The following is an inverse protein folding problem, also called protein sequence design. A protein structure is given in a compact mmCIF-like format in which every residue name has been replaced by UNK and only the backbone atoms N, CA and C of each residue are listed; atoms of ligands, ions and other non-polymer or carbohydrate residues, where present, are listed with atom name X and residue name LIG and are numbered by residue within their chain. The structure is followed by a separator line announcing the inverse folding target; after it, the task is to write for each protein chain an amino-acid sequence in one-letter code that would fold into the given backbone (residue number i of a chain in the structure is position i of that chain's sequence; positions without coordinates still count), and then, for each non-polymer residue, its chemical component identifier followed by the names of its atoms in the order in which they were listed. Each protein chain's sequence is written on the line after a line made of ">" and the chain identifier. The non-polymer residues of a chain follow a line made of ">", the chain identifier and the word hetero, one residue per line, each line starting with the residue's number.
data_IF_410021065316
#
_entry.id   IF_410021065316
#
_cell.length_a   1.000
_cell.length_b   1.000
_cell.length_c   1.000
_cell.angle_alpha   90.00
_cell.angle_beta   90.00
_cell.angle_gamma   90.00
#
_symmetry.space_group_name_H-M   'P 1'
#
loop_
_entity.id
_entity.type
_entity.pdbx_description
1 polymer ?
#
# COMPACT_ATOMS: atom_id res chain seq x y z
N UNK A 1 -9.68 -0.43 -20.60
CA UNK A 1 -8.77 0.07 -19.97
C UNK A 1 -8.41 -0.98 -18.97
N UNK A 2 -6.87 -0.75 -19.03
CA UNK A 2 -6.15 -1.98 -18.52
C UNK A 2 -5.29 -1.77 -17.26
N UNK A 3 -4.72 -2.72 -16.97
CA UNK A 3 -4.36 -2.61 -15.55
C UNK A 3 -3.53 -1.96 -14.60
N UNK A 4 -3.02 -1.20 -15.61
CA UNK A 4 -2.14 -0.20 -15.42
C UNK A 4 -2.27 1.32 -15.56
N UNK A 5 -3.42 1.60 -15.80
CA UNK A 5 -4.48 2.92 -15.82
C UNK A 5 -4.50 3.92 -14.48
N UNK A 6 -3.69 4.13 -13.75
CA UNK A 6 -4.05 4.79 -12.79
C UNK A 6 -5.30 5.55 -12.74
N UNK A 7 -5.63 5.86 -13.83
CA UNK A 7 -7.63 6.81 -13.39
C UNK A 7 -8.14 5.47 -13.03
N UNK A 8 -8.46 4.29 -13.60
CA UNK A 8 -9.30 3.16 -13.74
C UNK A 8 -8.48 2.61 -12.08
N UNK A 9 -7.49 2.21 -11.98
CA UNK A 9 -7.49 1.28 -10.34
C UNK A 9 -7.62 2.22 -9.04
N UNK A 10 -7.33 3.51 -9.15
CA UNK A 10 -7.28 4.78 -8.05
C UNK A 10 -9.00 4.58 -7.97
N UNK A 11 -9.98 4.75 -9.08
CA UNK A 11 -11.73 4.92 -9.41
C UNK A 11 -12.36 4.09 -8.75
N UNK A 12 -11.56 2.79 -9.46
CA UNK A 12 -12.11 1.16 -8.67
C UNK A 12 -11.80 0.95 -7.50
N UNK A 13 -10.67 1.07 -6.99
CA UNK A 13 -10.52 1.25 -5.31
C UNK A 13 -10.76 2.39 -4.17
N UNK A 14 -10.88 3.64 -4.97
CA UNK A 14 -11.83 4.56 -4.32
C UNK A 14 -13.24 4.72 -3.95
N UNK A 15 -14.02 3.79 -4.72
CA UNK A 15 -15.61 3.69 -4.88
C UNK A 15 -15.89 2.59 -3.34
N UNK A 16 -15.38 1.72 -2.79
CA UNK A 16 -14.63 1.27 -1.51
C UNK A 16 -14.51 2.20 -0.45
N UNK A 17 -14.49 3.20 -0.55
CA UNK A 17 -13.72 4.35 0.48
C UNK A 17 -14.39 6.09 0.37
N UNK A 18 -15.61 5.62 0.36
CA UNK A 18 -16.22 6.97 0.26
C UNK A 18 -16.83 7.77 2.30
N UNK A 19 -16.24 6.62 3.43
CA UNK A 19 -16.23 7.23 4.47
C UNK A 19 -15.01 8.02 4.92
N UNK A 20 -14.71 8.79 5.78
CA UNK A 20 -13.76 9.87 6.10
C UNK A 20 -13.16 8.95 6.66
N UNK A 21 -13.99 8.13 7.34
CA UNK A 21 -13.54 7.48 9.24
C UNK A 21 -12.83 6.55 8.34
N UNK A 22 -13.60 5.56 7.56
CA UNK A 22 -12.57 4.44 6.73
C UNK A 22 -11.56 4.74 5.81
N UNK A 23 -11.41 5.38 5.48
CA UNK A 23 -10.33 6.41 4.86
C UNK A 23 -9.12 6.41 6.09
N UNK A 24 -9.25 7.69 6.90
CA UNK A 24 -8.56 7.72 8.16
C UNK A 24 -8.01 6.10 8.38
N UNK A 25 -8.91 5.10 8.57
CA UNK A 25 -8.26 4.18 9.54
C UNK A 25 -7.39 3.72 8.25
N UNK A 26 -7.61 4.01 7.13
CA UNK A 26 -6.73 3.02 5.68
C UNK A 26 -5.25 4.18 5.87
N UNK A 27 -5.22 5.12 6.22
CA UNK A 27 -4.17 6.03 6.03
C UNK A 27 -3.08 5.44 7.74
N UNK A 28 -3.72 5.07 8.56
CA UNK A 28 -2.96 4.35 9.27
C UNK A 28 -2.58 2.72 9.18
N UNK A 29 -3.57 2.09 8.89
CA UNK A 29 -3.07 0.47 8.11
C UNK A 29 -2.62 0.15 7.71
N UNK A 30 -2.55 0.55 6.45
CA UNK A 30 -2.23 -0.01 5.17
C UNK A 30 -1.08 0.15 5.50
N UNK A 31 0.01 1.60 5.68
CA UNK A 31 1.56 1.80 6.36
C UNK A 31 1.70 0.48 7.09
N UNK A 32 0.95 0.28 8.31
CA UNK A 32 1.15 -0.45 9.56
C UNK A 32 1.33 -2.36 8.76
N UNK A 33 0.50 -2.54 8.11
CA UNK A 33 0.52 -4.00 7.25
C UNK A 33 1.40 -4.28 6.24
N UNK A 34 1.76 -3.68 5.85
CA UNK A 34 3.29 -3.10 4.25
C UNK A 34 4.32 -3.41 5.52
N UNK A 35 4.41 -2.44 6.39
CA UNK A 35 5.61 -2.73 7.42
C UNK A 35 5.78 -3.77 7.88
N UNK A 36 4.67 -4.17 8.40
CA UNK A 36 5.11 -5.56 9.34
C UNK A 36 5.34 -6.86 8.40
N UNK A 37 4.44 -7.02 7.37
CA UNK A 37 4.15 -7.92 6.07
C UNK A 37 5.66 -7.57 5.67
N UNK A 38 6.56 -6.92 5.43
CA UNK A 38 8.18 -6.95 4.75
C UNK A 38 8.89 -7.45 6.23
N UNK A 39 8.56 -7.14 7.39
CA UNK A 39 9.27 -7.71 8.81
C UNK A 39 9.06 -9.48 8.76
N UNK A 40 7.50 -9.53 8.78
CA UNK A 40 7.62 -11.15 8.59
C UNK A 40 7.87 -11.97 8.06
N UNK A 41 7.84 -11.51 6.16
CA UNK A 41 8.62 -12.08 5.04
C UNK A 41 9.85 -12.50 5.68
N UNK A 42 10.50 -11.77 6.10
CA UNK A 42 12.02 -11.16 5.88
C UNK A 42 12.47 -12.17 7.83
N UNK A 43 11.62 -12.28 8.43
CA UNK A 43 12.07 -13.34 9.75
C UNK A 43 11.79 -14.95 8.98
N UNK A 44 10.02 -14.81 8.47
CA UNK A 44 10.34 -16.32 7.80
C UNK A 44 11.22 -16.69 6.55
N UNK A 45 11.50 -15.72 5.74
CA UNK A 45 12.77 -16.29 4.66
C UNK A 45 13.93 -15.05 5.14
N UNK A 46 14.74 -15.48 5.98
CA UNK A 46 15.98 -14.80 6.20
C UNK A 46 17.05 -14.71 5.83
N UNK A 47 17.12 -15.55 4.69
CA UNK A 47 18.07 -16.09 3.55
C UNK A 47 18.32 -15.23 2.40
N UNK A 48 19.39 -14.60 2.21
CA UNK A 48 19.96 -13.71 0.85
C UNK A 48 19.46 -14.45 -0.48
N UNK A 49 18.57 -13.94 -0.81
CA UNK A 49 18.23 -14.50 -2.28
C UNK A 49 19.07 -13.90 -3.79
N UNK A 50 19.95 -12.74 -3.95
CA UNK A 50 20.87 -12.38 -4.47
C UNK A 50 21.44 -11.29 -4.19
N UNK A 51 22.50 -11.05 -4.97
CA UNK A 51 23.31 -9.91 -4.62
C UNK A 51 22.93 -8.41 -5.67
N UNK A 52 23.28 -7.58 -4.65
CA UNK A 52 23.20 -6.44 -5.17
C UNK A 52 24.31 -6.14 -6.33
N UNK A 53 23.73 -5.69 -7.76
CA UNK A 53 25.01 -5.22 -8.57
C UNK A 53 25.74 -4.29 -7.86
N UNK A 54 27.06 -4.21 -8.40
CA UNK A 54 28.19 -3.13 -8.24
C UNK A 54 27.71 -1.74 -8.11
N UNK A 55 26.82 -1.27 -8.67
CA UNK A 55 26.53 0.01 -9.16
C UNK A 55 25.51 0.45 -8.05
N UNK A 56 24.58 -0.36 -7.95
CA UNK A 56 23.54 -0.58 -6.82
C UNK A 56 23.89 -0.64 -5.29
N UNK A 57 25.52 -1.72 -5.01
CA UNK A 57 26.03 -1.48 -3.78
C UNK A 57 26.42 -0.38 -3.60
N UNK A 58 27.21 -0.08 -4.55
CA UNK A 58 28.41 1.26 -4.29
C UNK A 58 27.24 2.70 -3.60
N UNK A 59 25.59 2.90 -4.35
CA UNK A 59 24.77 3.45 -4.16
C UNK A 59 24.30 3.40 -2.44
N UNK A 60 24.60 2.40 -2.67
CA UNK A 60 23.75 2.30 -1.02
C UNK A 60 25.03 2.23 -0.01
N UNK A 61 25.81 2.45 -0.03
CA UNK A 61 27.06 2.49 0.41
C UNK A 61 26.95 4.24 0.97
N UNK A 62 26.10 4.98 0.26
CA UNK A 62 26.02 6.55 0.78
C UNK A 62 24.65 6.71 1.35
N UNK A 63 24.15 6.01 1.41
CA UNK A 63 22.33 6.14 2.48
C UNK A 63 23.05 5.94 3.94
N UNK A 64 23.15 6.43 4.54
CA UNK A 64 23.44 6.25 6.31
C UNK A 64 22.22 5.28 6.60
N UNK A 65 22.85 4.19 7.29
CA UNK A 65 22.17 3.29 7.86
C UNK A 65 22.58 1.84 7.44
N UNK A 66 21.91 0.87 7.59
CA UNK A 66 22.30 -0.91 6.81
C UNK A 66 21.48 -0.87 5.80
N UNK A 67 22.51 -1.35 4.70
CA UNK A 67 22.00 -2.11 3.83
C UNK A 67 20.76 -2.98 3.85
N UNK A 68 20.02 -2.60 3.42
CA UNK A 68 18.52 -3.84 3.34
C UNK A 68 19.12 -4.94 2.68
N UNK A 69 18.70 -6.44 3.29
CA UNK A 69 19.17 -7.58 3.06
C UNK A 69 18.18 -7.52 1.74
N UNK A 70 18.77 -8.22 1.04
CA UNK A 70 18.89 -9.03 -0.90
C UNK A 70 18.16 -9.92 -0.43
N UNK A 71 17.03 -10.16 0.19
CA UNK A 71 15.76 -10.92 0.23
C UNK A 71 13.98 -10.94 -0.23
N UNK A 72 13.88 -11.75 0.22
CA UNK A 72 11.88 -11.79 -0.66
C UNK A 72 11.36 -10.30 -0.32
N UNK A 73 11.82 -9.90 0.92
CA UNK A 73 10.89 -8.33 1.20
C UNK A 73 11.57 -7.65 0.46
N UNK A 74 12.69 -7.08 -0.30
CA UNK A 74 13.55 -6.85 -1.00
C UNK A 74 12.72 -6.90 -2.60
N UNK A 75 12.95 -8.31 -2.69
CA UNK A 75 11.77 -8.09 -4.10
C UNK A 75 10.00 -7.46 -4.37
N UNK A 76 9.70 -7.92 -3.07
CA UNK A 76 8.15 -7.26 -3.01
C UNK A 76 8.33 -5.74 -3.20
N UNK A 77 9.47 -5.36 -2.41
CA UNK A 77 9.64 -3.88 -2.19
C UNK A 77 9.43 -2.99 -3.90
N UNK A 78 10.81 -3.90 -4.63
CA UNK A 78 10.87 -3.85 -6.02
C UNK A 78 9.78 -4.22 -6.88
N UNK A 79 8.94 -4.93 -6.53
CA UNK A 79 7.63 -5.37 -7.64
C UNK A 79 6.74 -4.15 -7.16
N UNK A 80 6.60 -3.80 -6.13
CA UNK A 80 5.39 -2.38 -5.52
C UNK A 80 6.39 -1.34 -6.32
N UNK A 81 7.53 -1.00 -5.97
CA UNK A 81 8.15 0.25 -6.64
C UNK A 81 7.56 0.43 -8.16
N UNK A 82 7.76 -0.77 -8.79
CA UNK A 82 7.90 -0.90 -10.68
C UNK A 82 6.29 -0.78 -10.87
N UNK A 83 5.81 -1.15 -10.02
CA UNK A 83 4.20 -0.88 -9.90
C UNK A 83 3.68 0.35 -9.96
N UNK A 84 4.24 0.98 -9.13
CA UNK A 84 3.70 2.55 -8.66
C UNK A 84 4.57 3.57 -10.18
N UNK A 85 5.24 2.77 -10.45
CA UNK A 85 6.54 4.31 -11.47
C UNK A 85 5.84 3.52 -12.90
N UNK A 86 4.93 2.38 -12.90
CA UNK A 86 4.18 2.21 -14.34
C UNK A 86 2.76 2.75 -14.48
N UNK A 87 2.14 3.05 -12.87
CA UNK A 87 1.13 4.09 -12.50
C UNK A 87 1.03 5.40 -13.06
N UNK A 88 1.90 6.01 -12.43
CA UNK A 88 2.43 7.02 -12.14
C UNK A 88 4.25 7.18 -12.19
N UNK A 89 4.74 7.32 -13.27
CA UNK A 89 6.19 7.56 -12.55
C UNK A 89 6.72 8.68 -11.74
N UNK A 90 6.31 9.60 -11.77
CA UNK A 90 6.06 10.64 -10.58
C UNK A 90 5.83 10.61 -9.12
N UNK A 91 4.60 9.72 -8.94
CA UNK A 91 4.43 9.43 -7.60
C UNK A 91 5.10 8.00 -6.81
N UNK A 92 5.34 6.99 -8.30
CA UNK A 92 6.34 5.90 -8.01
C UNK A 92 7.76 6.59 -7.67
N UNK A 93 8.18 7.23 -8.13
CA UNK A 93 9.56 8.19 -7.30
C UNK A 93 9.58 8.70 -6.58
N UNK A 94 8.28 9.58 -6.07
CA UNK A 94 8.00 9.71 -4.65
C UNK A 94 8.00 9.08 -3.55
N UNK A 95 7.29 8.17 -4.07
CA UNK A 95 7.09 6.75 -3.04
C UNK A 95 8.18 6.00 -2.64
N UNK A 96 9.36 5.97 -3.45
CA UNK A 96 10.29 5.46 -3.38
C UNK A 96 10.92 5.24 -1.95
N UNK A 97 11.34 6.31 -1.63
CA UNK A 97 12.16 6.90 -0.09
C UNK A 97 11.07 6.35 0.77
N UNK A 98 9.87 6.42 0.96
CA UNK A 98 9.21 5.73 1.89
C UNK A 98 9.19 4.00 2.08
N UNK A 99 9.03 3.34 0.99
CA UNK A 99 8.79 1.79 0.88
C UNK A 99 10.48 1.43 1.27
N UNK A 100 11.25 2.40 0.58
CA UNK A 100 12.41 1.89 1.10
C UNK A 100 13.00 1.83 2.81
N UNK A 101 12.37 3.11 2.87
CA UNK A 101 12.40 3.63 4.69
C UNK A 101 11.82 2.17 5.28
N UNK A 102 10.52 1.66 4.75
CA UNK A 102 9.71 0.66 5.57
C UNK A 102 10.46 -0.82 5.37
N UNK A 103 11.24 -1.07 4.18
CA UNK A 103 11.81 -2.06 4.22
C UNK A 103 13.28 -2.05 4.91
N UNK A 104 13.45 -1.13 5.22
CA UNK A 104 15.29 -1.23 5.77
C UNK A 104 14.66 -1.33 7.27
N UNK A 105 13.58 -0.62 7.84
CA UNK A 105 13.26 -0.87 9.39
C UNK A 105 12.03 -2.14 9.60
N UNK A 106 11.59 -2.71 9.07
CA UNK A 106 11.05 -3.67 9.21
C UNK A 106 12.11 -4.96 9.01
N UNK A 107 13.10 -4.60 8.29
CA UNK A 107 13.97 -5.59 8.44
C UNK A 107 15.04 -6.09 9.32
N UNK A 108 15.45 -4.45 9.84
CA UNK A 108 16.07 -3.67 11.56
C UNK A 108 15.54 -5.10 12.41
N UNK A 109 14.16 -4.24 12.24
CA UNK A 109 13.29 -4.79 13.22
C UNK A 109 13.41 -5.99 13.21
N UNK A 110 12.93 -6.84 12.86
CA UNK A 110 12.59 -8.26 12.66
C UNK A 110 14.23 -9.23 12.72
N UNK A 111 15.34 -8.49 12.50
CA UNK A 111 16.61 -9.13 13.04
C UNK A 111 17.21 -8.93 13.74
N UNK A 112 16.89 -7.68 14.38
CA UNK A 112 17.61 -7.40 15.85
C UNK A 112 16.75 -7.45 16.87
N UNK A 113 15.55 -6.70 16.96
CA UNK A 113 14.55 -7.46 18.29
C UNK A 113 14.22 -8.23 18.07
N UNK A 114 14.67 -8.62 20.02
CA UNK A 114 14.22 -10.00 20.50
C UNK A 114 12.63 -10.07 20.51
N UNK A 115 11.95 -11.48 19.82
CA UNK A 115 10.54 -11.07 20.03
C UNK A 115 9.17 -10.26 18.64
N UNK A 116 10.55 -9.52 18.07
CA UNK A 116 9.84 -8.68 16.78
C UNK A 116 8.75 -9.53 15.91
N UNK A 117 8.98 -10.62 15.75
CA UNK A 117 7.94 -11.46 15.30
C UNK A 117 6.66 -11.48 16.20
N UNK A 118 6.42 -11.39 17.47
CA UNK A 118 5.26 -11.62 18.10
C UNK A 118 4.59 -10.50 18.29
N UNK A 119 5.91 -9.46 17.90
CA UNK A 119 5.21 -7.47 18.22
C UNK A 119 4.86 -7.33 16.52
N UNK A 120 5.28 -8.09 15.37
CA UNK A 120 4.52 -7.46 13.85
C UNK A 120 3.26 -8.42 13.84
N UNK A 121 3.67 -9.33 14.51
CA UNK A 121 1.96 -10.20 13.91
C UNK A 121 0.56 -9.67 14.80
N UNK A 122 1.09 -9.17 16.40
CA UNK A 122 -0.20 -8.14 16.69
C UNK A 122 -0.54 -7.25 15.83
N UNK A 123 0.89 -6.40 15.31
CA UNK A 123 0.59 -5.04 14.98
C UNK A 123 -0.26 -5.57 13.51
N UNK A 124 -0.14 -6.63 13.16
CA UNK A 124 -0.72 -7.09 11.47
C UNK A 124 -2.01 -7.23 12.09
N UNK A 125 -2.14 -8.30 13.22
CA UNK A 125 -3.94 -8.77 12.90
C UNK A 125 -4.28 -7.36 13.74
N UNK A 126 -4.26 -6.77 14.14
CA UNK A 126 -5.00 -5.59 14.83
C UNK A 126 -5.07 -4.28 13.88
N UNK A 127 -4.48 -4.62 12.81
CA UNK A 127 -4.33 -3.32 11.65
C UNK A 127 -5.70 -4.26 10.62
N UNK A 128 -5.52 -5.34 10.67
CA UNK A 128 -6.28 -6.22 9.77
C UNK A 128 -7.94 -5.96 10.30
N UNK A 129 -8.04 -6.41 11.41
CA UNK A 129 -9.59 -5.98 12.33
C UNK A 129 -9.68 -4.74 12.37
N UNK A 130 -9.10 -3.51 12.42
CA UNK A 130 -9.17 -2.49 11.96
C UNK A 130 -9.53 -2.11 10.77
N UNK A 131 -9.08 -2.55 9.74
CA UNK A 131 -9.47 -2.56 8.53
C UNK A 131 -10.84 -3.32 7.92
N UNK A 132 -10.78 -4.21 8.76
CA UNK A 132 -11.91 -4.82 8.63
C UNK A 132 -13.63 -3.89 9.58
N UNK A 133 -13.26 -3.51 10.38
CA UNK A 133 -14.20 -2.47 11.16
C UNK A 133 -14.56 -1.50 10.48
N UNK A 134 -13.04 -1.02 9.69
CA UNK A 134 -13.54 0.42 9.16
C UNK A 134 -15.12 0.07 7.58
N UNK A 135 -14.40 -0.94 7.01
CA UNK A 135 -15.46 -1.57 5.78
C UNK A 135 -16.79 -1.89 6.17
N UNK A 136 -16.90 -2.67 7.37
CA UNK A 136 -18.46 -3.36 7.89
C UNK A 136 -18.77 -2.35 8.20
N UNK A 137 -18.47 -1.24 9.48
CA UNK A 137 -19.31 -0.26 10.45
C UNK A 137 -19.15 1.05 9.21
N UNK A 138 -18.15 1.60 9.10
CA UNK A 138 -18.52 3.15 8.34
C UNK A 138 -19.02 2.45 6.97
N UNK A 139 -18.36 2.10 5.91
CA UNK A 139 -18.70 1.30 4.47
C UNK A 139 -19.74 0.72 4.22
N UNK A 140 -20.13 -0.34 5.74
CA UNK A 140 -21.27 -1.06 5.53
C UNK A 140 -20.91 -2.07 3.62
N UNK A 141 -20.02 -2.00 3.19
CA UNK A 141 -19.89 -2.55 2.24
C UNK A 141 -18.55 -3.90 1.96
N UNK A 142 -18.72 -5.00 2.11
CA UNK A 142 -17.57 -6.11 1.52
C UNK A 142 -16.33 -5.26 1.03
N UNK A 143 -14.95 -5.62 1.60
CA UNK A 143 -13.61 -5.24 1.17
C UNK A 143 -13.45 -5.28 -0.08
N UNK A 144 -12.89 -4.88 -0.96
CA UNK A 144 -12.38 -4.38 -2.24
C UNK A 144 -11.44 -6.11 -2.20
N UNK A 145 -10.67 -6.58 -1.54
CA UNK A 145 -10.00 -7.87 -1.55
C UNK A 145 -10.97 -8.88 -1.62
N UNK A 146 -12.47 -8.92 -1.29
CA UNK A 146 -13.58 -10.30 -1.52
C UNK A 146 -13.33 -10.54 -3.48
N UNK A 147 -13.39 -9.13 -4.19
CA UNK A 147 -13.31 -8.48 -5.25
C UNK A 147 -12.00 -9.72 -6.48
N UNK A 148 -11.01 -8.47 -5.84
CA UNK A 148 -9.30 -8.95 -6.55
C UNK A 148 -8.86 -8.47 -5.24
N UNK A 149 -7.93 -9.81 -4.60
CA UNK A 149 -6.86 -9.47 -3.19
C UNK A 149 -5.74 -9.14 -3.98
N UNK A 150 -5.08 -9.61 -5.09
CA UNK A 150 -3.71 -8.98 -5.27
C UNK A 150 -3.85 -7.46 -5.87
N UNK A 151 -4.54 -7.10 -6.32
CA UNK A 151 -4.69 -5.90 -6.64
C UNK A 151 -5.24 -4.64 -5.60
N UNK A 152 -6.19 -5.16 -4.83
CA UNK A 152 -6.44 -4.59 -3.60
C UNK A 152 -4.93 -4.15 -2.99
N UNK A 153 -4.15 -5.62 -2.37
CA UNK A 153 -2.77 -5.17 -1.45
C UNK A 153 -1.45 -4.53 -2.56
N UNK A 154 -1.77 -4.73 -3.09
CA UNK A 154 -0.50 -3.63 -4.45
C UNK A 154 -1.39 -2.29 -4.29
N UNK A 155 -3.04 -1.65 -4.54
CA UNK A 155 -2.97 -0.53 -4.59
C UNK A 155 -3.28 0.11 -3.57
N UNK A 156 -3.41 -0.72 -2.44
CA UNK A 156 -3.80 -0.14 -1.00
C UNK A 156 -2.48 0.95 -0.36
N UNK A 157 -1.39 0.46 -0.81
CA UNK A 157 0.02 1.84 0.08
C UNK A 157 -0.27 3.03 -0.93
N UNK A 158 -0.51 2.45 -2.29
CA UNK A 158 -0.32 4.10 -3.15
C UNK A 158 -1.86 4.93 -3.41
N UNK A 159 -2.42 3.74 -2.85
CA UNK A 159 -3.89 4.47 -2.52
C UNK A 159 -3.55 6.04 -1.63
N UNK A 160 -3.33 5.47 -0.08
CA UNK A 160 -2.88 6.31 0.90
C UNK A 160 -1.92 7.15 0.27
N UNK A 161 -0.90 7.08 -0.23
CA UNK A 161 0.11 7.67 -0.61
C UNK A 161 -0.34 8.87 -1.67
N UNK A 162 -1.61 8.58 -2.42
CA UNK A 162 -1.87 9.35 -3.45
C UNK A 162 -2.77 10.25 -2.36
N UNK A 163 -3.57 10.15 -1.91
CA UNK A 163 -4.06 10.86 -0.88
C UNK A 163 -3.62 12.06 -0.12
N UNK A 164 -2.62 11.62 0.33
CA UNK A 164 -1.39 12.54 0.71
C UNK A 164 -1.11 13.47 -0.25
N UNK A 165 -0.42 12.92 -0.96
CA UNK A 165 -0.06 13.60 -2.22
C UNK A 165 -1.46 14.69 -2.95
N UNK A 166 -1.86 14.02 -3.07
CA UNK A 166 -3.25 15.21 -3.37
C UNK A 166 -3.88 16.20 -2.34
N UNK A 167 -3.61 16.07 -1.51
CA UNK A 167 -3.98 16.72 -0.19
C UNK A 167 -2.57 17.97 -0.50
N UNK A 168 -1.30 17.76 -0.55
CA UNK A 168 -0.28 18.66 -0.72
C UNK A 168 -0.57 19.39 -2.10
N UNK A 169 -1.83 18.84 -2.96
CA UNK A 169 -1.37 19.58 -4.30
C UNK A 169 -1.22 18.81 -5.72
N UNK A 170 -1.21 17.82 -5.22
CA UNK A 170 -0.20 17.17 -6.58
C UNK A 170 -1.01 16.58 -7.70
N UNK A 171 -1.23 17.43 -8.80
CA UNK A 171 -2.11 16.74 -10.03
C UNK A 171 -3.36 17.79 -9.82
N UNK A 172 -3.86 18.72 -9.77
CA UNK A 172 -5.50 18.99 -9.19
C UNK A 172 -6.45 18.62 -9.99
N UNK A 173 -6.03 19.18 -10.80
CA UNK A 173 -6.82 18.26 -11.99
C UNK A 173 -7.10 16.82 -12.11
N UNK A 174 -6.33 15.88 -12.09
CA UNK A 174 -6.38 14.67 -11.78
C UNK A 174 -6.83 14.08 -10.78
N UNK A 175 -6.71 14.97 -9.42
CA UNK A 175 -7.46 14.75 -8.28
C UNK A 175 -8.77 14.73 -8.59
N UNK A 176 -9.14 16.44 -9.10
CA UNK A 176 -10.86 16.50 -9.25
C UNK A 176 -11.65 15.53 -10.40
N UNK A 177 -10.86 14.91 -11.25
CA UNK A 177 -11.67 13.84 -12.05
C UNK A 177 -11.36 12.70 -11.49
N UNK A 178 -10.88 12.21 -10.54
CA UNK A 178 -11.13 10.89 -10.00
C UNK A 178 -11.89 11.09 -9.19
N UNK A 179 -11.90 12.21 -7.88
CA UNK A 179 -13.84 12.50 -7.29
C UNK A 179 -14.62 12.75 -7.96
N UNK A 180 -14.69 12.81 -9.23
CA UNK A 180 -15.65 12.74 -10.02
C UNK A 180 -16.18 11.46 -10.67
N UNK A 181 -15.46 10.49 -10.85
CA UNK A 181 -15.43 9.46 -10.98
C UNK A 181 -15.99 8.33 -10.33
N UNK A 182 -15.12 8.05 -8.69
CA UNK A 182 -15.31 7.99 -7.56
C UNK A 182 -16.64 8.15 -6.86
N UNK A 183 -17.26 9.59 -7.12
CA UNK A 183 -18.43 9.81 -6.94
C UNK A 183 -19.62 8.96 -8.13
N UNK A 184 -19.84 9.02 -9.06
CA UNK A 184 -20.22 8.88 -10.07
C UNK A 184 -20.38 7.01 -9.46
N UNK A 185 -19.82 6.08 -9.66
CA UNK A 185 -19.40 5.18 -8.82
C UNK A 185 -19.92 4.60 -7.81
N UNK A 186 -20.05 5.65 -6.80
CA UNK A 186 -20.30 5.52 -5.42
C UNK A 186 -22.58 5.58 -6.09
N UNK A 187 -22.58 6.32 -6.49
CA UNK A 187 -23.84 6.59 -7.16
C UNK A 187 -24.52 5.83 -7.71
N UNK A 188 -24.19 4.99 -8.89
CA UNK A 188 -24.57 4.09 -9.48
C UNK A 188 -24.54 2.69 -8.59
N UNK A 189 -23.59 2.61 -7.43
CA UNK A 189 -23.67 1.20 -6.58
C UNK A 189 -24.96 1.58 -5.45
N UNK A 190 -25.36 2.70 -4.72
CA UNK A 190 -26.57 2.75 -4.31
C UNK A 190 -27.69 2.73 -5.07
N UNK A 191 -27.96 3.03 -6.36
CA UNK A 191 -29.16 2.85 -7.01
C UNK A 191 -29.27 1.45 -7.42
N UNK A 192 -27.89 0.87 -7.44
CA UNK A 192 -28.39 -1.14 -7.69
C UNK A 192 -28.69 -1.52 -6.66
N UNK A 193 -28.25 -1.50 -5.14
CA UNK A 193 -28.82 -1.94 -4.19
C UNK A 193 -29.88 -1.71 -3.73
N UNK A 194 -30.58 -0.42 -4.18
CA UNK A 194 -31.94 0.15 -3.71
C UNK A 194 -32.70 -1.06 -4.65
N UNK A 195 -32.20 -1.21 -5.98
CA UNK A 195 -32.94 -1.87 -6.83
C UNK A 195 -33.54 -3.70 -6.27
N UNK A 196 -32.28 -4.07 -5.40
CA UNK A 196 -31.94 -5.30 -5.14
C UNK A 196 -32.75 -5.77 -3.60
N UNK A 197 -33.38 -4.78 -3.12
CA UNK A 197 -33.96 -4.74 -1.83
C UNK A 197 -35.45 -4.91 -1.96
#
# INVERSE_FOLDING_TARGET
>A
MGVFDIRTEFSKYGEYHANKVNVAIHMVFVPTILWTALGITTRLFPQELFAYPPPVSHLLSYIPGPSPLANSSTIAMLAYILFYAILDPIAGLLITPVIYSFLVTSQQFAIECAGSMKVMVVLFVVAWVAQFIGHGVFERRAPALVDNLVQALVMAPFFVFLEVLFACGYRPDLNRELRNEIGSRILAFRRKSKKSD
#
